data_IF_445158593853
#
_entry.id   IF_445158593853
#
_cell.length_a   1.000
_cell.length_b   1.000
_cell.length_c   1.000
_cell.angle_alpha   90.00
_cell.angle_beta   90.00
_cell.angle_gamma   90.00
#
_symmetry.space_group_name_H-M   'P 1'
#
loop_
_entity.id
_entity.type
_entity.pdbx_description
1 polymer ?
#
# COMPACT_ATOMS: atom_id res chain seq x y z
N UNK A 1 17.91 26.22 0.91
CA UNK A 1 19.24 25.65 1.45
C UNK A 1 18.86 23.62 1.13
N UNK A 2 19.78 23.39 0.81
CA UNK A 2 20.13 21.76 -0.25
C UNK A 2 19.99 20.98 0.83
N UNK A 3 19.24 20.49 1.65
CA UNK A 3 19.41 18.66 1.98
C UNK A 3 19.46 17.87 0.82
N UNK A 4 20.94 17.65 1.07
CA UNK A 4 21.34 16.51 -0.33
C UNK A 4 20.22 15.41 0.05
N UNK A 5 19.33 14.68 -0.76
CA UNK A 5 19.06 13.26 -0.86
C UNK A 5 19.85 12.42 -0.72
N UNK A 6 20.67 11.67 0.48
CA UNK A 6 20.91 10.90 0.89
C UNK A 6 20.57 9.52 0.42
N UNK A 7 20.71 8.99 -0.92
CA UNK A 7 20.65 7.30 -1.29
C UNK A 7 21.89 6.82 -0.36
N UNK A 8 21.89 5.71 0.17
CA UNK A 8 23.09 4.78 0.54
C UNK A 8 22.46 4.72 1.80
N UNK A 9 22.19 3.92 2.63
CA UNK A 9 23.41 2.69 3.20
C UNK A 9 22.13 1.73 3.75
N UNK A 10 21.91 0.73 3.40
CA UNK A 10 21.73 -0.96 4.07
C UNK A 10 23.10 -1.74 3.56
N UNK A 11 24.51 -1.48 3.83
CA UNK A 11 25.05 -2.53 4.27
C UNK A 11 25.44 -2.48 5.52
N UNK A 12 25.39 -2.90 6.65
CA UNK A 12 25.72 -2.98 8.19
C UNK A 12 27.17 -2.51 8.28
N UNK A 13 26.55 -1.04 9.17
CA UNK A 13 27.88 -1.53 10.81
C UNK A 13 27.01 -0.55 11.73
N UNK A 14 26.99 -1.09 12.97
CA UNK A 14 26.29 -0.63 13.83
C UNK A 14 27.72 0.38 14.59
N UNK A 15 27.08 1.87 15.27
CA UNK A 15 27.50 2.41 16.64
C UNK A 15 26.32 3.29 16.87
N UNK A 16 25.56 3.29 18.01
CA UNK A 16 24.54 3.62 18.84
C UNK A 16 23.85 4.96 18.99
N UNK A 17 22.89 5.49 18.96
CA UNK A 17 21.87 6.01 20.08
C UNK A 17 21.21 4.91 19.89
N UNK A 18 20.34 4.25 21.22
CA UNK A 18 19.29 3.51 21.22
C UNK A 18 18.16 4.55 20.81
N UNK A 19 17.62 4.83 19.71
CA UNK A 19 16.43 5.01 19.47
C UNK A 19 15.93 3.36 20.24
N UNK A 20 14.74 3.41 20.58
CA UNK A 20 13.84 1.98 20.96
C UNK A 20 13.42 1.59 19.73
N UNK A 21 14.07 0.23 19.25
CA UNK A 21 13.87 -0.50 18.29
C UNK A 21 12.12 -0.56 18.07
N UNK A 22 11.27 0.18 17.28
CA UNK A 22 10.35 0.34 16.79
C UNK A 22 9.82 -1.21 17.24
N UNK A 23 8.97 -1.73 17.71
CA UNK A 23 8.82 -2.98 18.40
C UNK A 23 8.67 -4.06 17.09
N UNK A 24 9.03 -4.34 16.51
CA UNK A 24 8.35 -5.54 15.27
C UNK A 24 7.41 -6.56 16.17
N UNK A 25 6.77 -6.35 15.10
CA UNK A 25 5.37 -7.29 15.81
C UNK A 25 6.03 -9.12 15.25
N UNK A 26 6.02 -9.49 16.04
CA UNK A 26 6.12 -10.97 15.54
C UNK A 26 5.30 -12.29 14.99
N UNK A 27 4.12 -11.67 15.11
CA UNK A 27 3.39 -12.10 14.14
C UNK A 27 3.16 -11.59 12.93
N UNK A 28 4.06 -10.23 12.52
CA UNK A 28 4.34 -9.81 10.73
C UNK A 28 5.72 -10.20 11.02
N UNK A 29 6.37 -11.37 10.55
CA UNK A 29 7.68 -11.27 9.82
C UNK A 29 7.30 -10.37 8.30
N UNK A 30 8.88 -9.73 7.73
CA UNK A 30 9.08 -9.50 6.41
C UNK A 30 8.26 -10.18 5.61
N UNK A 31 8.28 -11.24 5.32
CA UNK A 31 7.70 -11.64 4.36
C UNK A 31 6.17 -11.60 4.17
N UNK A 32 5.70 -11.04 5.28
CA UNK A 32 3.74 -11.04 5.23
C UNK A 32 3.72 -9.92 4.21
N UNK A 33 2.44 -9.99 3.82
CA UNK A 33 2.10 -9.25 2.81
C UNK A 33 1.98 -7.62 2.97
N UNK A 34 1.05 -7.41 4.13
CA UNK A 34 1.09 -6.12 4.78
C UNK A 34 1.94 -6.24 5.55
N UNK A 35 3.27 -6.10 5.96
CA UNK A 35 4.80 -5.49 6.42
C UNK A 35 5.09 -3.98 6.54
N UNK A 36 5.10 -3.91 5.23
CA UNK A 36 5.06 -2.43 4.90
C UNK A 36 4.45 -1.36 5.48
N UNK A 37 2.82 -1.70 5.18
CA UNK A 37 1.81 -0.84 5.65
C UNK A 37 1.88 -0.84 6.92
N UNK A 38 1.65 -1.86 8.13
CA UNK A 38 1.48 -1.99 9.29
C UNK A 38 2.53 -1.49 9.98
N UNK A 39 4.54 -1.60 9.36
CA UNK A 39 5.52 -0.89 9.86
C UNK A 39 5.52 0.58 9.53
N UNK A 40 4.73 1.15 8.49
CA UNK A 40 4.51 2.69 8.22
C UNK A 40 3.69 3.61 9.06
N UNK A 41 2.47 2.12 9.06
CA UNK A 41 1.24 3.39 10.00
C UNK A 41 1.69 2.88 11.55
N UNK A 42 2.58 1.93 11.79
CA UNK A 42 2.99 2.08 13.46
C UNK A 42 4.39 3.11 13.61
N UNK A 43 5.06 3.30 12.72
CA UNK A 43 6.05 4.46 12.70
C UNK A 43 5.14 5.29 12.94
N UNK A 44 4.15 6.01 12.15
CA UNK A 44 3.36 7.24 12.16
C UNK A 44 2.20 7.44 13.48
N UNK A 45 2.48 6.34 14.43
CA UNK A 45 1.27 6.38 15.28
C UNK A 45 -0.03 6.21 15.14
N UNK A 46 -0.65 5.69 13.96
CA UNK A 46 -1.76 5.53 13.57
C UNK A 46 -2.06 4.42 13.80
N UNK A 47 -1.41 3.23 13.81
CA UNK A 47 -1.87 1.82 14.50
C UNK A 47 -0.80 1.62 15.88
N UNK A 48 -1.43 0.93 16.85
CA UNK A 48 -0.31 0.08 17.79
C UNK A 48 -0.98 -1.43 17.63
N UNK A 49 -0.21 -2.67 18.20
CA UNK A 49 0.03 -3.92 18.34
C UNK A 49 -1.15 -3.70 19.92
N UNK A 50 -1.30 -5.09 20.38
CA UNK A 50 -2.18 -5.83 21.54
C UNK A 50 -0.79 -5.74 22.58
N UNK A 51 -1.06 -5.79 23.92
CA UNK A 51 -0.08 -6.23 25.15
C UNK A 51 0.18 -7.08 25.23
N UNK A 52 -0.26 -7.98 24.37
CA UNK A 52 1.01 -9.23 24.16
C UNK A 52 2.04 -8.81 23.14
N UNK A 53 2.20 -7.85 22.62
CA UNK A 53 3.16 -7.50 21.86
C UNK A 53 2.64 -7.71 20.02
N UNK A 54 1.86 -8.24 19.84
CA UNK A 54 1.02 -8.72 18.71
C UNK A 54 0.30 -7.87 18.03
N UNK A 55 -0.18 -7.67 16.15
CA UNK A 55 -0.36 -6.80 15.80
C UNK A 55 -1.71 -7.87 15.06
N UNK A 56 -1.91 -8.60 15.38
CA UNK A 56 -3.11 -9.56 14.74
C UNK A 56 -3.86 -9.28 13.36
N UNK A 57 -2.56 -9.21 11.85
CA UNK A 57 -3.31 -8.72 10.57
C UNK A 57 -4.37 -9.61 10.54
N UNK A 58 -4.90 -10.86 10.46
CA UNK A 58 -5.60 -11.38 9.99
C UNK A 58 -7.40 -11.45 10.73
N UNK A 59 -7.33 -10.72 12.03
CA UNK A 59 -8.40 -10.50 12.91
C UNK A 59 -9.03 -9.15 12.07
N UNK A 60 -10.32 -9.56 11.80
CA UNK A 60 -11.17 -9.09 11.29
C UNK A 60 -11.83 -7.81 12.09
N UNK A 61 -12.30 -6.51 11.53
CA UNK A 61 -12.17 -5.18 11.84
C UNK A 61 -13.83 -4.63 12.12
N UNK A 62 -14.56 -4.82 13.23
CA UNK A 62 -15.75 -3.79 13.36
C UNK A 62 -15.65 -2.20 12.76
N UNK A 63 -16.85 -2.65 12.43
CA UNK A 63 -17.07 -0.76 12.07
C UNK A 63 -16.61 0.56 12.85
N UNK A 64 -16.99 0.21 14.21
CA UNK A 64 -16.63 1.10 14.94
C UNK A 64 -15.11 1.40 15.24
N UNK A 65 -14.25 -0.08 15.55
CA UNK A 65 -13.14 -0.01 15.02
C UNK A 65 -12.43 0.80 14.18
N UNK A 66 -12.87 0.61 12.75
CA UNK A 66 -12.52 1.10 11.65
C UNK A 66 -12.73 2.53 11.42
N UNK A 67 -13.82 2.81 12.17
CA UNK A 67 -13.93 4.69 12.28
C UNK A 67 -13.27 5.14 14.04
N UNK A 68 -13.03 4.30 14.52
CA UNK A 68 -11.34 4.72 14.91
C UNK A 68 -10.57 5.05 14.48
N UNK A 69 -9.94 4.15 13.81
CA UNK A 69 -8.42 4.41 13.49
C UNK A 69 -8.55 4.91 11.94
N UNK A 70 -9.82 5.40 11.67
CA UNK A 70 -9.59 6.53 10.22
C UNK A 70 -9.64 7.67 11.21
N UNK A 71 -10.81 8.09 11.89
CA UNK A 71 -10.45 9.48 12.74
C UNK A 71 -9.77 9.66 13.09
N UNK A 72 -8.56 9.12 13.97
CA UNK A 72 -7.78 9.16 14.74
C UNK A 72 -6.03 9.33 13.88
N UNK A 73 -6.28 8.34 12.89
CA UNK A 73 -5.25 8.37 11.87
C UNK A 73 -5.46 9.23 10.74
N UNK A 74 -5.99 10.15 10.50
CA UNK A 74 -6.60 11.13 9.93
C UNK A 74 -6.12 12.77 10.94
N UNK A 75 -6.04 12.58 12.57
CA UNK A 75 -5.83 13.46 13.12
C UNK A 75 -7.19 14.29 13.36
N UNK A 76 -8.36 13.72 12.99
CA UNK A 76 -9.89 14.19 13.36
C UNK A 76 -10.31 14.25 15.03
N UNK A 77 -10.28 15.66 15.12
CA UNK A 77 -10.94 15.92 16.28
C UNK A 77 -11.85 15.52 16.97
N UNK A 78 -12.16 14.32 17.87
CA UNK A 78 -12.87 13.63 18.54
C UNK A 78 -14.01 14.61 19.37
N UNK A 79 -15.10 15.25 19.36
CA UNK A 79 -16.01 15.88 19.96
C UNK A 79 -16.63 14.98 20.88
N UNK A 80 -16.25 15.37 22.21
CA UNK A 80 -17.21 14.92 23.55
C UNK A 80 -18.29 15.33 23.76
N UNK A 81 -18.94 16.57 22.93
CA UNK A 81 -20.05 17.30 22.56
C UNK A 81 -20.97 16.85 21.84
N UNK A 82 -22.27 16.18 22.17
CA UNK A 82 -23.20 15.82 20.59
C UNK A 82 -24.34 16.18 20.88
N UNK A 83 -25.29 16.17 19.99
CA UNK A 83 -26.72 16.63 20.24
C UNK A 83 -27.43 14.90 20.91
N UNK A 84 -28.78 14.80 20.06
CA UNK A 84 -29.69 13.70 20.05
C UNK A 84 -28.78 12.14 19.40
N UNK A 85 -28.41 11.30 19.79
CA UNK A 85 -28.12 9.90 19.30
C UNK A 85 -28.95 9.39 18.00
N UNK A 86 -28.64 9.64 17.14
CA UNK A 86 -29.86 9.28 16.08
C UNK A 86 -29.99 7.93 15.81
N UNK A 87 -28.89 7.16 16.18
CA UNK A 87 -29.12 5.71 15.89
C UNK A 87 -29.69 4.57 17.57
N UNK A 88 -30.24 4.06 16.83
CA UNK A 88 -30.95 3.08 17.85
C UNK A 88 -30.28 1.93 18.37
N UNK A 89 -28.94 1.20 18.52
CA UNK A 89 -28.32 0.52 18.79
C UNK A 89 -26.79 0.89 19.35
N UNK A 90 -26.99 2.96 19.24
CA UNK A 90 -25.75 3.54 20.11
C UNK A 90 -26.41 4.03 21.05
N UNK A 91 -25.67 3.79 22.60
CA UNK A 91 -26.04 4.05 23.75
C UNK A 91 -24.67 5.77 24.08
N UNK A 92 -25.37 6.59 24.73
CA UNK A 92 -24.65 7.61 25.35
C UNK A 92 -23.22 7.14 26.26
N UNK A 93 -23.09 5.98 26.52
CA UNK A 93 -21.63 5.57 27.66
C UNK A 93 -20.77 4.25 26.62
N UNK A 94 -21.30 4.46 25.43
CA UNK A 94 -20.41 3.58 24.29
C UNK A 94 -19.01 4.37 24.03
N UNK A 95 -18.23 3.35 24.30
CA UNK A 95 -16.46 3.71 23.84
C UNK A 95 -16.64 4.62 22.68
N UNK A 96 -16.94 3.91 21.82
CA UNK A 96 -16.87 4.72 20.20
C UNK A 96 -18.11 5.54 20.08
N UNK A 97 -19.13 5.46 20.66
CA UNK A 97 -20.14 6.38 20.50
C UNK A 97 -19.47 8.37 20.04
N UNK A 98 -18.72 8.69 20.93
CA UNK A 98 -18.25 9.95 20.44
C UNK A 98 -17.51 9.67 18.75
N UNK A 99 -16.97 8.77 18.59
CA UNK A 99 -16.00 8.31 17.12
C UNK A 99 -17.38 8.30 16.16
N UNK A 100 -18.41 7.73 16.16
CA UNK A 100 -19.68 7.71 15.91
C UNK A 100 -20.73 8.88 15.15
N UNK A 101 -20.69 9.66 16.33
CA UNK A 101 -21.13 10.85 16.43
C UNK A 101 -20.57 11.81 16.39
N UNK A 102 -19.21 11.82 16.15
CA UNK A 102 -18.22 12.97 15.15
C UNK A 102 -18.67 12.38 13.92
N UNK A 103 -18.42 11.53 13.57
CA UNK A 103 -18.46 11.20 12.04
C UNK A 103 -19.69 11.37 11.39
N UNK A 104 -21.00 11.23 12.15
CA UNK A 104 -21.92 11.80 11.58
C UNK A 104 -22.33 13.65 11.58
N UNK A 105 -21.89 13.37 12.47
CA UNK A 105 -21.69 15.29 12.38
C UNK A 105 -20.90 16.07 11.06
N UNK A 106 -19.76 14.73 10.56
CA UNK A 106 -18.90 15.41 9.90
C UNK A 106 -19.56 14.89 7.99
N UNK A 107 -20.68 14.18 8.31
CA UNK A 107 -21.27 13.85 6.89
C UNK A 107 -20.00 12.11 6.20
N UNK A 108 -19.41 11.62 7.53
CA UNK A 108 -18.37 10.71 6.80
C UNK A 108 -19.64 9.25 7.16
N UNK A 109 -20.63 8.89 8.25
CA UNK A 109 -21.38 7.89 7.70
C UNK A 109 -23.06 8.26 8.12
N UNK A 110 -23.86 7.56 8.08
CA UNK A 110 -24.73 8.05 7.87
C UNK A 110 -26.12 7.11 8.48
N UNK A 111 -25.37 5.82 8.69
CA UNK A 111 -25.88 4.62 9.08
C UNK A 111 -27.17 3.73 8.10
N UNK A 112 -27.41 3.16 9.05
CA UNK A 112 -28.28 1.88 8.12
C UNK A 112 -29.92 2.69 7.80
N UNK A 113 -30.69 2.40 7.02
CA UNK A 113 -31.73 2.61 6.70
C UNK A 113 -32.50 2.35 8.35
N UNK A 114 -32.68 1.28 8.50
CA UNK A 114 -33.71 0.88 9.56
C UNK A 114 -33.26 1.59 11.28
N UNK A 115 -32.18 2.86 11.10
CA UNK A 115 -31.73 3.54 12.27
C UNK A 115 -31.09 3.35 12.79
N UNK A 116 -30.14 1.80 12.66
CA UNK A 116 -29.04 1.71 13.20
C UNK A 116 -27.86 2.12 12.56
N UNK A 117 -26.53 1.58 13.39
CA UNK A 117 -25.08 1.91 13.07
C UNK A 117 -24.53 0.80 12.73
N UNK A 118 -24.85 -0.35 13.16
CA UNK A 118 -24.03 -1.98 13.84
C UNK A 118 -22.80 -1.74 14.04
N UNK A 119 -22.58 -1.08 15.28
CA UNK A 119 -20.93 -0.86 15.56
C UNK A 119 -20.17 -1.84 15.36
N UNK A 120 -20.78 -3.48 16.11
CA UNK A 120 -19.79 -4.73 16.53
C UNK A 120 -19.66 -5.79 15.04
N UNK A 121 -20.69 -5.19 13.92
CA UNK A 121 -20.44 -5.99 12.68
C UNK A 121 -18.89 -5.48 12.13
N UNK A 122 -18.45 -6.70 11.12
CA UNK A 122 -17.21 -6.65 10.40
C UNK A 122 -17.74 -5.23 9.36
N UNK A 123 -16.52 -4.60 9.21
CA UNK A 123 -16.29 -3.57 8.23
C UNK A 123 -16.21 -3.93 6.81
N UNK A 124 -17.07 -3.85 6.16
CA UNK A 124 -17.05 -4.55 4.36
C UNK A 124 -16.13 -2.95 3.91
N UNK A 125 -15.56 -3.67 2.92
CA UNK A 125 -14.51 -2.50 2.26
C UNK A 125 -14.94 -1.80 1.58
N UNK A 126 -16.10 -1.92 1.04
CA UNK A 126 -17.15 -0.77 0.44
C UNK A 126 -17.10 0.58 1.23
N UNK A 127 -17.89 -0.04 2.79
CA UNK A 127 -17.77 0.75 3.71
C UNK A 127 -16.44 1.77 4.85
N UNK A 128 -15.58 0.96 4.43
CA UNK A 128 -14.41 1.34 4.58
C UNK A 128 -13.43 2.54 4.00
N UNK A 129 -14.07 2.04 2.97
CA UNK A 129 -13.77 3.20 1.33
C UNK A 129 -13.73 4.15 1.80
N UNK A 130 -15.82 4.34 1.48
CA UNK A 130 -16.39 5.59 1.69
C UNK A 130 -15.86 6.26 3.01
N UNK A 131 -15.71 5.55 4.34
CA UNK A 131 -15.31 5.96 5.57
C UNK A 131 -13.88 6.98 4.90
N UNK A 132 -13.22 6.20 5.00
CA UNK A 132 -12.14 6.90 4.71
C UNK A 132 -11.40 7.57 3.47
N UNK A 133 -12.27 7.85 2.51
CA UNK A 133 -12.55 8.72 1.31
C UNK A 133 -12.88 10.14 1.94
N UNK A 134 -14.00 9.98 2.33
CA UNK A 134 -15.12 10.83 3.35
C UNK A 134 -13.98 11.63 4.41
N UNK A 135 -13.15 11.44 4.89
CA UNK A 135 -12.79 12.09 6.13
C UNK A 135 -11.19 12.54 5.08
N UNK A 136 -11.03 12.33 4.26
CA UNK A 136 -10.14 12.57 3.56
C UNK A 136 -10.60 13.75 2.53
N UNK A 137 -11.67 14.30 2.94
CA UNK A 137 -12.16 15.08 1.61
C UNK A 137 -12.59 14.68 0.10
N UNK A 138 -12.55 13.40 -0.09
CA UNK A 138 -13.30 12.97 -1.79
C UNK A 138 -14.66 13.21 -1.79
N UNK A 139 -15.24 14.17 -2.23
CA UNK A 139 -16.61 13.81 -2.70
C UNK A 139 -16.61 13.40 -4.04
N UNK A 140 -16.90 12.13 -3.75
CA UNK A 140 -17.02 11.27 -4.99
C UNK A 140 -18.49 11.70 -5.69
N UNK A 141 -18.80 11.74 -6.89
CA UNK A 141 -20.18 12.33 -7.78
C UNK A 141 -20.57 11.04 -7.71
N UNK A 142 -22.39 11.03 -7.75
CA UNK A 142 -23.05 9.55 -8.78
C UNK A 142 -22.15 9.31 -9.95
N UNK A 143 -21.88 7.77 -9.95
CA UNK A 143 -21.30 7.91 -11.05
C UNK A 143 -21.99 7.37 -12.15
N UNK A 144 -22.32 8.43 -13.07
CA UNK A 144 -22.84 8.25 -14.60
C UNK A 144 -22.04 7.52 -16.04
N UNK A 145 -20.85 6.71 -15.69
CA UNK A 145 -20.26 5.96 -16.78
C UNK A 145 -20.24 4.42 -16.53
N UNK A 146 -19.82 4.15 -17.76
CA UNK A 146 -20.57 2.51 -17.78
C UNK A 146 -19.60 1.85 -16.29
N UNK A 147 -20.53 0.18 -16.30
CA UNK A 147 -19.35 -0.40 -15.39
C UNK A 147 -18.02 -0.46 -15.62
N UNK A 148 -17.04 -0.37 -14.60
CA UNK A 148 -15.62 -0.55 -14.64
C UNK A 148 -15.19 -1.87 -14.31
N UNK A 149 -15.85 -2.30 -13.08
CA UNK A 149 -15.31 -3.55 -12.54
C UNK A 149 -16.56 -4.84 -12.55
N UNK A 150 -16.05 -5.84 -12.46
CA UNK A 150 -17.19 -6.76 -12.96
C UNK A 150 -17.96 -7.04 -11.72
N UNK A 151 -17.72 -6.48 -10.42
CA UNK A 151 -18.46 -6.91 -9.22
C UNK A 151 -18.78 -5.81 -8.74
N UNK A 152 -19.03 -4.39 -9.66
CA UNK A 152 -19.41 -3.41 -8.85
C UNK A 152 -20.39 -2.62 -9.82
N UNK A 153 -21.46 -2.77 -9.27
CA UNK A 153 -22.87 -2.13 -10.41
C UNK A 153 -22.55 -0.71 -10.82
N UNK A 154 -23.46 0.13 -11.52
CA UNK A 154 -22.79 1.35 -11.91
C UNK A 154 -24.04 2.20 -11.16
N UNK A 155 -25.09 1.59 -10.14
CA UNK A 155 -26.13 2.74 -9.72
C UNK A 155 -26.06 1.70 -8.23
N UNK A 156 -24.96 2.08 -7.19
CA UNK A 156 -24.57 1.43 -6.23
C UNK A 156 -24.42 2.65 -5.10
N UNK A 157 -24.48 2.93 -3.81
CA UNK A 157 -23.74 3.91 -3.23
C UNK A 157 -22.50 3.86 -2.82
N UNK A 158 -22.22 2.59 -3.45
CA UNK A 158 -20.58 2.71 -3.13
C UNK A 158 -19.65 2.76 -4.50
N UNK A 159 -20.25 2.69 -5.12
CA UNK A 159 -19.55 2.98 -6.88
C UNK A 159 -19.02 3.67 -6.79
N UNK A 160 -18.80 4.84 -6.90
CA UNK A 160 -18.16 6.09 -6.86
C UNK A 160 -16.97 5.80 -6.00
N UNK A 161 -16.96 5.21 -4.47
CA UNK A 161 -15.92 5.27 -3.74
C UNK A 161 -14.99 3.70 -4.27
N UNK A 162 -15.48 2.73 -4.45
CA UNK A 162 -14.93 1.60 -5.50
C UNK A 162 -14.19 2.06 -6.67
N UNK A 163 -15.17 2.80 -7.76
CA UNK A 163 -14.24 2.91 -8.81
C UNK A 163 -13.24 4.20 -8.43
N UNK A 164 -13.52 4.35 -7.90
CA UNK A 164 -12.41 5.58 -7.38
C UNK A 164 -10.81 4.65 -6.79
N UNK A 165 -10.95 3.99 -5.94
CA UNK A 165 -10.14 2.99 -5.08
C UNK A 165 -9.30 2.11 -6.36
N UNK A 166 -10.46 1.13 -7.22
CA UNK A 166 -9.66 0.48 -8.19
C UNK A 166 -8.98 1.03 -8.98
N UNK A 167 -9.16 2.29 -9.83
CA UNK A 167 -8.35 3.20 -10.46
C UNK A 167 -7.38 3.91 -10.04
N UNK A 168 -7.27 4.26 -8.47
CA UNK A 168 -6.35 5.56 -8.13
C UNK A 168 -4.87 3.64 -7.77
N UNK A 169 -5.51 2.64 -7.72
CA UNK A 169 -4.39 1.90 -7.26
C UNK A 169 -4.82 1.10 -5.68
N UNK A 170 -5.88 2.30 -4.69
CA UNK A 170 -5.84 2.08 -3.71
C UNK A 170 -6.50 0.67 -3.13
N UNK A 171 -7.13 -0.19 -4.10
CA UNK A 171 -7.12 -1.41 -4.01
C UNK A 171 -7.17 -2.14 -5.13
N UNK A 172 -6.46 -3.40 -4.85
CA UNK A 172 -6.19 -4.20 -6.07
C UNK A 172 -7.34 -5.21 -7.21
N UNK A 173 -7.63 -5.17 -7.85
CA UNK A 173 -8.41 -6.20 -8.46
C UNK A 173 -7.96 -7.61 -8.54
N UNK A 174 -8.92 -8.47 -8.65
CA UNK A 174 -8.39 -9.75 -9.08
C UNK A 174 -8.28 -10.12 -11.20
N UNK A 175 -8.17 -11.56 -11.21
CA UNK A 175 -8.25 -11.69 -12.91
C UNK A 175 -9.57 -11.49 -13.36
N UNK A 176 -10.44 -11.52 -12.62
CA UNK A 176 -11.51 -11.33 -13.07
C UNK A 176 -12.37 -10.21 -13.10
N UNK A 177 -11.48 -9.10 -13.17
CA UNK A 177 -11.71 -7.32 -12.63
C UNK A 177 -12.44 -7.26 -11.92
N UNK A 178 -12.80 -8.03 -10.07
CA UNK A 178 -13.43 -7.99 -9.16
C UNK A 178 -12.83 -6.99 -7.92
N UNK A 179 -13.28 -6.15 -7.45
CA UNK A 179 -13.16 -6.00 -6.21
C UNK A 179 -13.48 -6.21 -4.42
N UNK A 180 -14.44 -6.95 -4.75
CA UNK A 180 -15.26 -7.53 -3.53
C UNK A 180 -15.32 -6.49 -2.62
N UNK A 181 -16.39 -5.60 -3.04
CA UNK A 181 -17.06 -4.66 -2.05
C UNK A 181 -17.61 -4.47 -0.78
N UNK A 182 -17.96 -6.18 -0.79
CA UNK A 182 -19.07 -6.55 0.25
C UNK A 182 -17.96 -7.48 1.19
N UNK A 183 -16.91 -7.67 1.00
CA UNK A 183 -15.82 -8.42 1.58
C UNK A 183 -15.01 -8.05 3.20
N UNK A 184 -15.96 -8.36 4.39
CA UNK A 184 -15.07 -7.94 5.64
C UNK A 184 -13.66 -7.71 5.82
N UNK A 185 -13.14 -6.64 6.26
CA UNK A 185 -11.46 -6.10 6.09
C UNK A 185 -10.89 -6.49 7.64
N UNK A 186 -9.70 -7.61 7.29
CA UNK A 186 -9.25 -7.61 8.53
C UNK A 186 -8.13 -6.24 8.65
N UNK A 187 -7.51 -6.92 10.03
CA UNK A 187 -6.42 -5.29 10.13
C UNK A 187 -4.94 -4.97 9.53
N UNK A 188 -4.58 -6.26 8.78
CA UNK A 188 -3.64 -6.13 7.67
C UNK A 188 -4.44 -5.22 6.62
N UNK A 189 -5.43 -5.86 5.70
CA UNK A 189 -6.01 -5.04 4.60
C UNK A 189 -6.67 -3.45 4.91
N UNK A 190 -6.75 -3.44 6.04
CA UNK A 190 -7.31 -2.10 6.73
C UNK A 190 -5.86 -1.22 6.53
N UNK A 191 -4.80 -1.80 7.23
CA UNK A 191 -3.66 -1.11 6.90
C UNK A 191 -2.76 -0.65 5.94
N UNK A 192 -2.91 -1.44 5.08
CA UNK A 192 -2.86 -1.93 3.38
C UNK A 192 -3.68 -0.22 2.70
N UNK A 193 -4.74 -0.16 2.56
CA UNK A 193 -5.76 0.83 2.37
C UNK A 193 -4.91 1.94 2.94
N UNK A 194 -4.88 2.21 4.43
CA UNK A 194 -4.46 3.74 5.08
C UNK A 194 -3.21 3.99 4.06
N UNK A 195 -2.27 2.88 4.02
CA UNK A 195 -1.12 2.94 3.75
C UNK A 195 -0.83 3.26 2.01
N UNK A 196 -1.71 2.96 1.10
CA UNK A 196 -1.76 2.90 -0.42
C UNK A 196 -2.13 4.51 -0.23
N UNK A 197 -3.24 4.76 0.09
CA UNK A 197 -3.73 6.43 0.75
C UNK A 197 -2.66 7.50 0.81
N UNK A 198 -1.77 7.34 1.88
CA UNK A 198 -0.90 7.97 2.22
C UNK A 198 -0.17 8.32 1.20
N UNK A 199 0.63 6.97 0.34
CA UNK A 199 1.51 7.62 -1.13
C UNK A 199 0.45 8.41 -2.21
N UNK A 200 -0.79 8.00 -2.11
CA UNK A 200 -1.38 8.92 -3.27
C UNK A 200 -1.92 10.42 -2.55
N UNK A 201 -1.89 10.42 -1.49
CA UNK A 201 -1.77 11.74 -1.26
C UNK A 201 -0.65 12.22 -0.62
N UNK A 202 0.49 11.61 -0.84
CA UNK A 202 1.55 12.83 -0.62
C UNK A 202 2.24 13.53 -1.90
N UNK A 203 1.49 12.84 -3.00
CA UNK A 203 1.14 13.59 -4.25
C UNK A 203 2.71 14.03 -5.00
N UNK A 204 3.27 15.57 -4.14
CA UNK A 204 4.37 15.69 -4.94
C UNK A 204 5.56 15.86 -3.86
N UNK A 205 5.38 15.12 -2.92
CA UNK A 205 6.19 14.80 -1.85
C UNK A 205 7.17 13.89 -2.25
N UNK A 206 8.52 14.06 -3.02
CA UNK A 206 9.71 13.27 -4.16
C UNK A 206 10.14 12.45 -2.96
N UNK A 207 11.13 13.28 -2.33
CA UNK A 207 11.30 12.21 -0.99
C UNK A 207 11.03 11.28 -0.05
N UNK A 208 9.57 11.25 0.22
CA UNK A 208 8.62 10.07 0.87
C UNK A 208 8.30 9.18 -0.37
N UNK A 209 7.95 9.31 -1.72
CA UNK A 209 7.69 8.71 -2.35
C UNK A 209 9.01 7.88 -2.60
N UNK A 210 10.37 8.22 -3.16
CA UNK A 210 11.76 7.42 -3.13
C UNK A 210 11.83 6.90 -2.42
N UNK A 211 11.83 7.15 -0.96
CA UNK A 211 11.74 6.55 0.71
C UNK A 211 10.71 5.07 0.79
N UNK A 212 9.75 5.12 0.20
CA UNK A 212 8.79 4.27 -0.05
C UNK A 212 9.01 3.49 -1.07
N UNK A 213 9.26 3.79 -2.29
CA UNK A 213 9.84 2.85 -3.46
C UNK A 213 11.13 2.20 -3.24
N UNK A 214 12.13 2.88 -2.24
CA UNK A 214 13.47 2.23 -1.45
C UNK A 214 13.13 1.17 -0.54
N UNK A 215 11.67 0.83 0.34
CA UNK A 215 11.49 0.02 0.99
C UNK A 215 10.72 -1.07 0.51
N UNK A 216 9.87 -0.56 -0.46
CA UNK A 216 9.11 -1.87 -1.91
C UNK A 216 10.36 -2.78 -2.74
N UNK A 217 11.42 -2.03 -3.00
CA UNK A 217 12.07 -3.08 -3.90
C UNK A 217 13.02 -3.73 -3.13
N UNK A 218 13.54 -2.96 -1.59
CA UNK A 218 14.38 -3.89 -0.67
C UNK A 218 13.54 -5.05 -0.14
N UNK A 219 12.06 -5.04 -0.47
CA UNK A 219 11.03 -6.02 0.03
C UNK A 219 10.34 -7.36 -1.00
N UNK A 220 11.39 -6.85 -2.26
CA UNK A 220 11.10 -7.91 -3.47
C UNK A 220 12.08 -8.95 -3.30
N UNK A 221 13.47 -9.13 -2.74
CA UNK A 221 14.21 -9.89 -2.58
C UNK A 221 13.48 -11.29 -1.57
N UNK A 222 12.95 -10.38 -0.57
CA UNK A 222 12.68 -11.11 0.11
C UNK A 222 11.35 -11.71 0.26
N UNK A 223 10.21 -11.28 -0.68
CA UNK A 223 9.11 -12.36 -1.39
C UNK A 223 9.70 -13.09 -2.09
N UNK A 224 11.34 -13.26 -3.53
CA UNK A 224 11.28 -14.27 -4.16
C UNK A 224 12.13 -15.23 -3.17
N UNK A 225 13.03 -14.87 -2.36
CA UNK A 225 13.18 -15.78 -1.25
C UNK A 225 12.31 -16.79 -0.36
N UNK A 226 11.02 -16.20 -0.32
CA UNK A 226 10.00 -16.68 0.65
C UNK A 226 9.09 -17.59 -0.35
N UNK A 227 9.47 -17.84 -1.74
CA UNK A 227 8.69 -18.38 -2.83
C UNK A 227 7.36 -17.40 -3.07
N UNK A 228 7.18 -15.94 -3.12
CA UNK A 228 5.69 -15.28 -3.15
C UNK A 228 6.26 -14.66 -4.33
N UNK A 229 6.03 -14.79 -5.72
CA UNK A 229 6.16 -14.27 -6.80
C UNK A 229 5.04 -12.74 -6.94
N UNK A 230 3.93 -13.20 -6.72
CA UNK A 230 2.90 -12.29 -6.55
C UNK A 230 2.95 -11.17 -5.67
N UNK A 231 3.60 -11.22 -4.68
CA UNK A 231 3.77 -10.11 -3.94
C UNK A 231 5.00 -9.56 -3.83
N UNK A 232 6.66 -9.89 -4.34
CA UNK A 232 7.11 -9.43 -5.44
C UNK A 232 6.89 -8.45 -6.72
N UNK A 233 5.86 -9.21 -7.49
CA UNK A 233 5.74 -8.34 -8.49
C UNK A 233 4.72 -6.80 -8.15
N UNK A 234 3.85 -7.23 -7.11
CA UNK A 234 3.26 -5.99 -6.69
C UNK A 234 4.09 -5.05 -6.06
N UNK A 235 5.34 -5.50 -5.75
CA UNK A 235 6.20 -4.50 -4.88
C UNK A 235 6.94 -3.72 -5.67
N UNK A 236 7.24 -5.03 -6.65
CA UNK A 236 8.18 -4.00 -7.92
C UNK A 236 7.13 -3.21 -9.08
N UNK A 237 6.01 -3.05 -9.23
CA UNK A 237 4.57 -2.30 -9.77
C UNK A 237 4.37 -0.88 -8.63
N UNK A 238 4.51 -0.82 -7.11
CA UNK A 238 4.32 -0.01 -6.44
C UNK A 238 5.62 0.55 -6.63
N UNK A 239 6.80 0.17 -6.54
CA UNK A 239 8.04 1.11 -6.75
C UNK A 239 8.15 1.77 -8.23
N UNK A 240 7.57 1.23 -8.80
CA UNK A 240 7.49 2.28 -10.58
C UNK A 240 6.75 3.17 -10.54
N UNK A 241 5.52 2.95 -9.36
CA UNK A 241 4.56 3.79 -9.99
C UNK A 241 4.95 5.33 -8.73
N UNK A 242 5.88 4.30 -7.58
CA UNK A 242 6.39 6.03 -6.88
C UNK A 242 7.44 6.92 -7.42
N UNK A 243 8.41 6.03 -8.16
CA UNK A 243 9.30 6.30 -8.89
C UNK A 243 9.06 7.47 -9.66
N UNK A 244 7.65 6.92 -10.97
CA UNK A 244 7.62 7.67 -11.56
C UNK A 244 6.98 9.08 -11.59
N UNK A 245 6.58 8.97 -10.28
CA UNK A 245 5.56 9.95 -9.63
C UNK A 245 6.76 10.77 -9.17
N UNK A 246 7.29 10.66 -8.45
CA UNK A 246 8.82 11.16 -8.02
C UNK A 246 9.59 12.14 -9.22
N UNK A 247 9.72 11.47 -10.47
CA UNK A 247 10.72 11.41 -11.57
C UNK A 247 9.23 12.54 -12.15
N UNK A 248 8.09 12.80 -12.38
CA UNK A 248 7.20 13.63 -12.45
C UNK A 248 7.55 14.81 -11.89
N UNK A 249 7.50 14.92 -10.86
CA UNK A 249 8.02 16.08 -9.90
C UNK A 249 9.36 16.33 -10.14
N UNK A 250 10.34 15.65 -10.07
CA UNK A 250 11.49 16.08 -9.99
C UNK A 250 12.48 15.41 -11.12
N UNK A 251 12.48 15.80 -12.37
CA UNK A 251 13.07 15.29 -13.59
C UNK A 251 14.66 15.27 -13.90
N UNK A 252 14.51 16.15 -13.39
CA UNK A 252 16.18 16.68 -13.90
C UNK A 252 17.28 16.00 -12.57
N UNK A 253 16.80 15.80 -11.54
CA UNK A 253 17.43 14.96 -10.41
C UNK A 253 17.71 13.55 -10.99
N UNK A 254 19.18 13.46 -11.14
CA UNK A 254 19.98 12.00 -10.99
C UNK A 254 19.46 11.08 -10.26
N UNK A 255 19.22 11.81 -9.20
CA UNK A 255 18.95 10.85 -8.05
C UNK A 255 17.37 9.82 -8.25
N UNK A 256 16.69 11.12 -8.62
CA UNK A 256 15.12 10.29 -8.57
C UNK A 256 15.07 9.75 -10.43
N UNK A 257 16.17 10.16 -11.57
CA UNK A 257 15.80 9.06 -12.30
C UNK A 257 16.64 7.74 -12.34
N UNK A 258 17.73 8.24 -11.54
CA UNK A 258 18.22 6.40 -11.17
C UNK A 258 17.45 5.98 -10.35
N UNK A 259 17.00 6.06 -9.19
CA UNK A 259 15.25 5.28 -8.83
C UNK A 259 14.84 5.05 -9.61
N UNK A 260 14.17 5.32 -10.62
CA UNK A 260 13.03 4.83 -11.35
C UNK A 260 13.38 4.27 -12.87
N UNK A 261 15.11 4.18 -12.94
CA UNK A 261 15.40 2.93 -13.53
C UNK A 261 15.91 1.92 -12.69
N UNK A 262 16.00 1.85 -11.68
CA UNK A 262 16.44 0.20 -10.52
C UNK A 262 14.63 0.13 -10.01
N UNK A 263 14.09 0.71 -10.06
CA UNK A 263 12.61 -0.07 -9.96
C UNK A 263 12.07 -0.64 -11.10
N UNK A 264 11.94 0.28 -12.25
CA UNK A 264 11.70 -0.43 -13.69
C UNK A 264 12.63 -1.69 -13.99
N UNK A 265 13.59 -1.86 -13.62
CA UNK A 265 15.08 -2.86 -13.91
C UNK A 265 14.36 -4.02 -12.77
N UNK A 266 13.97 -3.61 -11.97
CA UNK A 266 13.84 -4.75 -10.91
C UNK A 266 11.89 -5.07 -11.64
N UNK A 267 11.39 -5.03 -12.08
CA UNK A 267 9.60 -5.24 -12.53
C UNK A 267 10.05 -5.95 -13.81
N UNK A 268 11.27 -5.74 -14.50
CA UNK A 268 11.30 -6.66 -15.41
C UNK A 268 12.47 -7.80 -15.03
N UNK A 269 13.14 -7.54 -13.42
CA UNK A 269 13.37 -9.25 -13.29
C UNK A 269 12.20 -9.82 -12.72
N UNK A 270 11.37 -9.47 -12.23
CA UNK A 270 9.91 -10.18 -11.98
C UNK A 270 9.31 -10.72 -13.17
N UNK A 271 8.98 -9.80 -13.97
CA UNK A 271 7.90 -10.21 -15.15
C UNK A 271 8.83 -11.62 -15.63
N UNK A 272 10.43 -11.49 -15.53
CA UNK A 272 11.10 -12.87 -16.33
C UNK A 272 10.84 -13.54 -15.04
N UNK A 273 10.83 -13.62 -13.97
CA UNK A 273 10.77 -15.03 -12.95
C UNK A 273 9.20 -15.12 -13.26
N UNK A 274 8.42 -14.60 -13.46
CA UNK A 274 6.61 -14.88 -13.48
C UNK A 274 6.78 -15.78 -15.13
N UNK A 275 7.25 -15.65 -15.91
CA UNK A 275 7.47 -16.57 -16.82
C UNK A 275 8.38 -17.69 -16.86
N UNK A 276 9.46 -17.57 -16.15
CA UNK A 276 10.01 -18.77 -16.06
C UNK A 276 8.94 -19.54 -15.56
N UNK A 277 8.46 -19.19 -14.16
CA UNK A 277 7.09 -20.44 -13.46
C UNK A 277 6.63 -21.04 -14.69
N UNK A 278 5.94 -19.99 -15.70
CA UNK A 278 5.18 -20.61 -16.88
C UNK A 278 5.91 -20.99 -17.87
N UNK A 279 7.21 -21.55 -17.80
CA UNK A 279 7.97 -21.80 -18.80
C UNK A 279 8.23 -21.64 -20.14
N UNK A 280 7.99 -20.04 -20.59
CA UNK A 280 7.97 -19.17 -21.40
C UNK A 280 9.11 -18.76 -21.54
N UNK A 281 10.35 -18.89 -22.43
CA UNK A 281 11.85 -19.02 -22.39
C UNK A 281 12.21 -17.89 -23.01
N UNK A 282 11.40 -17.29 -24.12
CA UNK A 282 11.38 -16.55 -25.05
C UNK A 282 10.88 -15.02 -24.12
N UNK A 283 10.27 -15.08 -23.40
CA UNK A 283 10.01 -14.11 -22.73
C UNK A 283 11.03 -13.93 -21.44
N UNK A 284 11.27 -14.76 -20.57
CA UNK A 284 12.42 -15.32 -20.01
C UNK A 284 13.51 -14.43 -20.10
N UNK A 285 14.16 -14.90 -21.56
CA UNK A 285 15.52 -14.08 -22.13
C UNK A 285 14.73 -12.57 -22.68
N UNK A 286 14.02 -11.84 -22.87
CA UNK A 286 13.46 -10.66 -23.66
C UNK A 286 13.25 -10.21 -22.16
N UNK A 287 12.85 -9.99 -21.61
CA UNK A 287 12.98 -9.66 -19.54
C UNK A 287 14.18 -9.42 -18.92
N UNK A 288 14.72 -10.61 -18.81
CA UNK A 288 16.36 -10.65 -18.35
C UNK A 288 17.02 -9.51 -18.96
N UNK A 289 17.11 -9.34 -20.84
CA UNK A 289 17.64 -8.53 -21.09
C UNK A 289 17.06 -6.74 -20.99
N UNK A 290 16.25 -6.72 -20.92
CA UNK A 290 15.36 -5.30 -20.50
C UNK A 290 16.21 -5.26 -19.73
N UNK A 291 16.13 -6.15 -17.82
CA UNK A 291 16.24 -5.66 -16.65
C UNK A 291 17.73 -5.44 -16.69
N UNK A 292 18.76 -6.31 -17.68
CA UNK A 292 20.21 -6.12 -18.01
C UNK A 292 20.35 -4.67 -18.50
N UNK A 293 19.53 -4.10 -19.30
CA UNK A 293 19.67 -3.13 -20.12
C UNK A 293 19.97 -1.88 -19.29
N UNK A 294 17.86 -2.11 -18.47
CA UNK A 294 17.62 -0.93 -17.80
C UNK A 294 18.91 -0.84 -16.19
N UNK A 295 19.26 -1.93 -15.91
CA UNK A 295 20.21 -1.65 -14.79
C UNK A 295 21.77 -1.06 -15.24
N UNK A 296 21.97 -1.10 -16.37
CA UNK A 296 23.05 -0.35 -17.22
C UNK A 296 22.61 0.95 -17.40
N UNK A 297 21.86 1.69 -17.89
CA UNK A 297 21.08 3.01 -17.71
C UNK A 297 21.59 3.43 -16.07
N UNK A 298 20.70 2.61 -15.55
CA UNK A 298 21.08 3.58 -13.92
C UNK A 298 21.79 3.37 -13.23
N UNK A 299 23.27 2.47 -13.55
CA UNK A 299 24.95 2.65 -13.21
C UNK A 299 25.44 3.90 -13.43
N UNK A 300 25.16 4.25 -14.98
CA UNK A 300 26.01 5.14 -15.44
C UNK A 300 25.16 6.43 -14.71
N UNK A 301 24.10 6.62 -14.41
CA UNK A 301 23.44 7.86 -13.79
C UNK A 301 23.94 8.35 -12.58
N UNK A 302 24.73 7.40 -11.62
CA UNK A 302 24.90 7.85 -10.40
C UNK A 302 25.59 6.60 -9.92
N UNK A 303 27.05 6.97 -9.71
CA UNK A 303 27.86 5.89 -9.37
C UNK A 303 27.20 5.26 -8.31
N UNK A 304 26.55 5.33 -7.41
CA UNK A 304 25.88 5.24 -5.57
C UNK A 304 25.07 4.28 -5.92
N UNK A 305 24.32 3.77 -7.62
CA UNK A 305 23.66 2.69 -7.46
C UNK A 305 24.20 1.65 -8.32
N UNK A 306 26.02 1.43 -8.52
CA UNK A 306 26.32 0.44 -9.15
C UNK A 306 25.75 -0.66 -8.28
N UNK A 307 26.12 -0.65 -7.08
CA UNK A 307 25.75 -1.86 -6.60
C UNK A 307 24.67 -3.03 -6.48
N UNK A 308 23.15 -1.55 -6.51
CA UNK A 308 21.81 -2.04 -6.61
C UNK A 308 21.88 -2.58 -7.97
N UNK A 309 22.59 -1.88 -9.27
CA UNK A 309 22.54 -2.18 -10.82
C UNK A 309 22.87 -3.34 -10.88
N UNK A 310 24.35 -3.69 -10.52
CA UNK A 310 24.81 -5.03 -10.07
C UNK A 310 23.99 -6.11 -9.69
N UNK A 311 23.31 -5.88 -8.64
CA UNK A 311 22.94 -6.61 -8.17
C UNK A 311 21.39 -7.99 -8.79
N UNK A 312 20.60 -6.68 -9.53
CA UNK A 312 19.31 -6.86 -10.37
C UNK A 312 20.16 -7.32 -11.78
N UNK A 313 21.40 -7.00 -12.45
CA UNK A 313 22.22 -8.08 -13.51
C UNK A 313 22.43 -9.19 -12.92
N UNK A 314 22.77 -9.62 -11.68
CA UNK A 314 23.49 -10.81 -11.20
C UNK A 314 21.83 -11.45 -11.05
N UNK A 315 20.69 -10.93 -10.96
CA UNK A 315 19.46 -11.97 -11.05
C UNK A 315 18.83 -12.02 -12.06
N UNK A 316 18.98 -11.35 -12.90
CA UNK A 316 18.32 -11.03 -14.49
C UNK A 316 19.63 -12.59 -15.02
N UNK A 317 20.45 -12.46 -14.98
CA UNK A 317 21.59 -13.80 -14.98
C UNK A 317 21.25 -15.24 -14.51
N UNK A 318 20.91 -14.93 -13.14
CA UNK A 318 20.45 -16.52 -12.23
C UNK A 318 19.25 -17.14 -12.81
N UNK A 319 18.48 -16.39 -13.71
CA UNK A 319 16.94 -16.60 -14.20
C UNK A 319 17.18 -16.92 -15.71
N UNK A 320 18.30 -16.37 -16.15
CA UNK A 320 18.64 -17.19 -17.45
C UNK A 320 19.30 -18.09 -17.82
N UNK A 321 20.10 -18.57 -16.77
CA UNK A 321 20.50 -20.11 -16.92
C UNK A 321 19.51 -21.09 -16.15
N UNK A 322 18.46 -20.86 -16.19
CA UNK A 322 17.53 -21.79 -16.07
C UNK A 322 16.63 -22.38 -17.84
N UNK A 323 16.93 -21.35 -18.69
CA UNK A 323 16.50 -21.58 -20.14
C UNK A 323 17.02 -23.06 -20.55
N UNK A 324 16.20 -24.05 -20.35
CA UNK A 324 16.87 -24.95 -21.35
C UNK A 324 17.62 -24.82 -22.81
N UNK A 325 18.74 -26.16 -22.51
CA UNK A 325 19.35 -26.02 -24.45
C UNK A 325 18.55 -26.32 -25.26
N UNK A 326 18.44 -25.55 -25.90
CA UNK A 326 17.95 -26.00 -27.46
C UNK A 326 16.21 -25.25 -27.48
N UNK A 327 16.06 -24.58 -26.53
CA UNK A 327 14.49 -23.58 -26.22
C UNK A 327 14.46 -22.63 -27.10
#
# INVERSE_FOLDING_TARGET
>A
MRKAISIITSALFAVGTMVPAALAFPDVPKTHENYLAIEFLNQSGVVSGYEDGTYKPDQLVNRVEALKVILEGNNIEISSEFGAIPFSDVQTGDWFTQYVMTAKGLGIVDGNPDGTFAPGRDVAKAEFLKMLLNTNGFKTEKWEGAQIFADVPADQWYTPFMNYSGQAGLVTKDANNNLYPAAALNRGEVAEIMYMLSIILSGNNTQFLITQAEKQMAQIDIYVGDNNPLAAKRASELAVDMTQQAYKNLPEDNVVLGAAKIARAYDFVMNAYLFAIQQNWAEVENWSNQAIAKSTEAWEVNNELQPIAKHIKDRANEIMVQIPSGS
#
